data_IF_242862299970
#
_entry.id   IF_242862299970
#
_cell.length_a   1.000
_cell.length_b   1.000
_cell.length_c   1.000
_cell.angle_alpha   90.00
_cell.angle_beta   90.00
_cell.angle_gamma   90.00
#
_symmetry.space_group_name_H-M   'P 1'
#
loop_
_entity.id
_entity.type
_entity.pdbx_description
1 polymer ?
#
# COMPACT_ATOMS: atom_id res chain seq x y z
N UNK A 1 0.92 -10.77 -6.27
CA UNK A 1 0.48 -10.87 -5.45
C UNK A 1 -0.68 -10.00 -4.66
N UNK A 2 -0.95 -10.84 -3.29
CA UNK A 2 -1.57 -10.30 -2.61
C UNK A 2 -1.28 -9.55 -1.53
N UNK A 3 -1.69 -8.27 -0.88
CA UNK A 3 -1.00 -6.74 -0.22
C UNK A 3 -2.24 -6.67 0.49
N UNK A 4 -2.30 -6.58 2.05
CA UNK A 4 -3.34 -6.21 3.13
C UNK A 4 -2.70 -4.89 3.62
N UNK A 5 -2.59 -3.48 3.78
CA UNK A 5 -1.67 -2.45 4.46
C UNK A 5 -2.93 -1.81 5.11
N UNK A 6 -2.47 -1.62 6.29
CA UNK A 6 -3.14 -1.44 7.77
C UNK A 6 -2.03 -0.44 8.20
N UNK A 7 -2.49 1.06 8.19
CA UNK A 7 -2.05 1.88 8.79
C UNK A 7 -3.08 2.86 9.58
N UNK A 8 -2.57 3.57 10.99
CA UNK A 8 -3.15 3.81 12.28
C UNK A 8 -2.96 5.51 12.54
N UNK A 9 -2.24 5.96 11.42
CA UNK A 9 -2.71 7.49 11.66
C UNK A 9 -2.07 8.03 9.97
N UNK A 10 -2.26 9.22 10.19
CA UNK A 10 -1.87 10.21 9.06
C UNK A 10 -0.84 9.48 8.25
N UNK A 11 0.18 9.62 8.71
CA UNK A 11 1.60 9.64 8.46
C UNK A 11 2.15 8.37 8.07
N UNK A 12 1.24 7.39 8.29
CA UNK A 12 1.48 6.08 7.57
C UNK A 12 0.73 5.59 6.21
N UNK A 13 -0.14 6.48 6.15
CA UNK A 13 -1.06 7.00 4.39
C UNK A 13 -0.03 7.25 3.88
N UNK A 14 0.78 8.04 4.21
CA UNK A 14 1.12 8.54 3.35
C UNK A 14 2.57 7.75 2.44
N UNK A 15 3.21 7.51 3.29
CA UNK A 15 4.35 5.96 3.35
C UNK A 15 3.78 4.76 2.68
N UNK A 16 2.19 4.01 3.00
CA UNK A 16 1.43 3.22 2.80
C UNK A 16 1.64 3.27 1.05
N UNK A 17 1.28 4.69 0.50
CA UNK A 17 0.93 5.27 -0.73
C UNK A 17 2.70 5.05 -1.88
N UNK A 18 3.71 5.88 -1.32
CA UNK A 18 5.00 5.50 -1.85
C UNK A 18 5.15 3.77 -2.09
N UNK A 19 5.12 2.85 -1.08
CA UNK A 19 5.04 1.63 -0.94
C UNK A 19 3.95 0.74 -2.62
N UNK A 20 2.94 1.33 -2.51
CA UNK A 20 1.76 0.83 -3.65
C UNK A 20 2.25 1.20 -4.89
N UNK A 21 2.73 2.60 -4.97
CA UNK A 21 3.09 3.18 -6.24
C UNK A 21 4.48 2.22 -6.69
N UNK A 22 5.76 1.69 -5.78
CA UNK A 22 6.74 0.52 -6.06
C UNK A 22 5.96 -0.62 -6.52
N UNK A 23 5.49 -0.70 -5.48
CA UNK A 23 5.00 -2.51 -5.56
C UNK A 23 4.14 -2.03 -7.08
N UNK A 24 3.51 -1.11 -7.76
CA UNK A 24 2.58 -1.16 -8.51
C UNK A 24 3.40 -1.51 -10.01
N UNK A 25 4.79 -0.98 -9.67
CA UNK A 25 5.91 -1.05 -10.88
C UNK A 25 6.56 -2.34 -10.70
N UNK A 26 6.87 -3.35 -9.67
CA UNK A 26 7.42 -4.15 -9.55
C UNK A 26 6.78 -5.50 -9.91
N UNK A 27 5.39 -5.40 -9.35
CA UNK A 27 4.81 -6.69 -9.65
C UNK A 27 3.30 -5.99 -10.51
N UNK A 28 3.02 -6.23 -11.45
CA UNK A 28 2.10 -5.53 -12.47
C UNK A 28 0.48 -6.33 -12.00
N UNK A 29 0.80 -7.87 -11.10
CA UNK A 29 -0.34 -8.86 -10.92
C UNK A 29 -0.37 -8.33 -9.21
N UNK A 30 0.14 -6.81 -8.49
CA UNK A 30 -0.26 -6.71 -7.56
C UNK A 30 -1.76 -6.07 -6.64
N UNK A 31 -2.12 -7.53 -6.45
CA UNK A 31 -3.53 -6.95 -5.52
C UNK A 31 -3.45 -6.32 -4.13
N UNK A 32 -3.77 -5.05 -3.86
CA UNK A 32 -3.56 -4.28 -2.57
C UNK A 32 -4.81 -3.68 -2.26
N UNK A 33 -5.47 -4.55 -0.71
CA UNK A 33 -6.27 -3.74 0.20
C UNK A 33 -5.54 -2.90 1.09
N UNK A 34 -6.38 -1.65 1.33
CA UNK A 34 -5.74 -0.87 2.14
C UNK A 34 -6.77 -0.69 3.06
N UNK A 35 -6.36 -0.30 4.45
CA UNK A 35 -7.09 0.18 5.66
C UNK A 35 -6.11 1.09 6.31
N UNK A 36 -6.84 2.24 6.52
CA UNK A 36 -6.32 3.47 6.99
C UNK A 36 -6.88 4.47 8.10
N UNK A 37 -6.09 5.12 8.98
CA UNK A 37 -6.70 5.89 10.19
C UNK A 37 -7.56 6.96 10.04
#
# INVERSE_FOLDING_TARGET
>A
MKYYIITGEPSGDLHAANLVFELKKCDKNAEIRAWGG
#
